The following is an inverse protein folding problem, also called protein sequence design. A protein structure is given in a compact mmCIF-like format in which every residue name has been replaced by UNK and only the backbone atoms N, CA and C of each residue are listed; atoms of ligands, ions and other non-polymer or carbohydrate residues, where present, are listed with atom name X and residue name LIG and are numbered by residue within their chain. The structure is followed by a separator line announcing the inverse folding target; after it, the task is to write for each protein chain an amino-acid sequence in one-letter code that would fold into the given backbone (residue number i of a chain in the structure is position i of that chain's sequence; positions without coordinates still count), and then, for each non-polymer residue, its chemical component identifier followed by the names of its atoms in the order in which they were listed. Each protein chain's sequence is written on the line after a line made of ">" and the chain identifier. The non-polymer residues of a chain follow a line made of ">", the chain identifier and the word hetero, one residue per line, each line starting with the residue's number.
data_IF_366017008256
#
_entry.id   IF_366017008256
#
_cell.length_a   1.000
_cell.length_b   1.000
_cell.length_c   1.000
_cell.angle_alpha   90.00
_cell.angle_beta   90.00
_cell.angle_gamma   90.00
#
_symmetry.space_group_name_H-M   'P 1'
#
loop_
_entity.id
_entity.type
_entity.pdbx_description
1 polymer ?
#
# COMPACT_ATOMS: atom_id res chain seq x y z
N UNK A 1 6.91 26.19 -15.52
CA UNK A 1 6.81 25.24 -14.31
C UNK A 1 7.84 25.78 -13.40
N UNK A 2 8.26 25.63 -11.73
CA UNK A 2 8.83 25.88 -11.14
C UNK A 2 9.39 24.27 -11.37
N UNK A 3 10.45 23.76 -11.28
CA UNK A 3 10.84 23.00 -11.17
C UNK A 3 11.49 22.17 -10.07
N UNK A 4 11.76 20.82 -9.48
CA UNK A 4 11.57 20.75 -8.10
C UNK A 4 13.10 20.61 -7.97
N UNK A 5 13.35 21.20 -6.59
CA UNK A 5 14.48 21.62 -6.29
C UNK A 5 15.84 20.32 -6.66
N UNK A 6 15.09 19.08 -6.70
CA UNK A 6 16.24 17.85 -6.79
C UNK A 6 16.73 18.57 -8.53
N UNK A 7 15.68 18.82 -9.30
CA UNK A 7 16.09 18.74 -11.06
C UNK A 7 16.88 20.20 -11.23
N UNK A 8 16.47 21.39 -10.57
CA UNK A 8 17.06 22.70 -10.41
C UNK A 8 18.21 22.85 -9.81
N UNK A 9 18.90 21.96 -9.02
CA UNK A 9 20.14 22.21 -8.22
C UNK A 9 21.18 21.76 -9.06
N UNK A 10 21.12 20.44 -10.32
CA UNK A 10 22.18 19.65 -11.00
C UNK A 10 21.72 20.26 -12.40
N UNK A 11 20.64 21.15 -12.72
CA UNK A 11 20.57 22.07 -13.84
C UNK A 11 21.50 22.48 -14.70
N UNK A 12 22.14 21.97 -15.75
CA UNK A 12 22.88 22.82 -16.38
C UNK A 12 22.78 24.54 -16.78
N UNK A 13 21.43 24.80 -16.76
CA UNK A 13 21.70 26.49 -17.10
C UNK A 13 21.33 27.17 -15.87
N UNK A 14 20.87 26.63 -14.62
CA UNK A 14 20.58 27.14 -13.49
C UNK A 14 21.02 26.17 -11.98
N UNK A 15 21.82 25.16 -12.23
CA UNK A 15 22.30 24.27 -11.15
C UNK A 15 22.92 25.30 -10.23
N UNK A 16 23.78 24.69 -8.80
CA UNK A 16 24.39 25.09 -8.48
C UNK A 16 25.64 25.92 -8.33
N UNK A 17 26.47 25.42 -9.69
CA UNK A 17 27.30 26.41 -10.01
C UNK A 17 27.13 27.44 -10.04
N UNK A 18 26.05 27.80 -10.87
CA UNK A 18 25.79 29.30 -11.10
C UNK A 18 25.16 29.72 -10.39
N UNK A 19 25.21 29.57 -8.70
CA UNK A 19 24.41 30.32 -7.98
C UNK A 19 25.92 31.22 -7.37
N UNK A 20 25.85 33.03 -7.53
CA UNK A 20 26.89 33.52 -6.98
C UNK A 20 26.09 34.92 -5.67
N UNK A 21 25.33 33.70 -5.08
CA UNK A 21 24.79 34.64 -4.19
C UNK A 21 25.88 35.01 -3.02
N UNK A 22 25.70 36.01 -1.96
CA UNK A 22 26.66 36.14 -0.99
C UNK A 22 26.31 35.66 -0.25
N UNK A 23 27.37 35.54 0.77
CA UNK A 23 27.19 34.97 2.49
C UNK A 23 25.84 35.63 2.77
N UNK A 24 25.51 37.08 3.28
CA UNK A 24 24.30 38.18 3.21
C UNK A 24 23.02 37.58 2.60
N UNK A 25 23.10 37.41 1.36
CA UNK A 25 21.89 36.83 1.15
C UNK A 25 21.30 35.67 1.41
N UNK A 26 21.97 34.59 1.54
CA UNK A 26 21.15 33.39 2.34
C UNK A 26 21.24 33.78 3.67
N UNK A 27 21.61 34.73 4.09
CA UNK A 27 21.21 34.88 5.70
C UNK A 27 19.56 34.90 5.74
N UNK A 28 19.53 36.53 4.73
CA UNK A 28 18.27 36.51 4.41
C UNK A 28 17.11 35.79 4.30
N UNK A 29 17.85 34.87 3.10
CA UNK A 29 16.82 34.03 2.97
C UNK A 29 16.32 33.01 3.92
N UNK A 30 17.23 32.53 4.79
CA UNK A 30 17.12 31.77 6.28
C UNK A 30 15.99 32.47 6.93
N UNK A 31 15.97 33.87 7.05
CA UNK A 31 15.07 34.48 8.36
C UNK A 31 13.04 33.99 7.48
N UNK A 32 13.61 34.27 6.00
CA UNK A 32 12.28 34.16 5.24
C UNK A 32 11.46 32.45 5.38
N UNK A 33 12.38 31.62 5.93
CA UNK A 33 12.21 29.89 5.64
C UNK A 33 11.04 29.72 7.15
N UNK A 34 9.95 29.48 6.32
CA UNK A 34 8.90 28.92 7.28
C UNK A 34 9.35 27.30 7.98
N UNK A 35 8.72 26.91 8.71
CA UNK A 35 9.93 25.43 9.32
C UNK A 35 8.08 24.79 9.18
N UNK A 36 8.37 23.76 8.22
CA UNK A 36 7.30 22.79 7.68
C UNK A 36 7.77 21.29 9.02
N UNK A 37 6.45 20.96 8.97
CA UNK A 37 6.42 19.87 10.07
C UNK A 37 7.16 18.78 9.26
N UNK A 38 8.11 17.13 9.35
CA UNK A 38 7.74 16.61 9.03
C UNK A 38 6.92 15.69 8.43
N UNK A 39 7.24 14.73 7.12
CA UNK A 39 5.99 14.09 6.90
C UNK A 39 5.88 13.23 7.82
N UNK A 40 4.78 12.93 8.34
CA UNK A 40 4.12 11.90 9.13
C UNK A 40 4.14 10.59 8.38
N UNK A 41 4.43 10.77 7.30
CA UNK A 41 4.43 8.87 6.93
C UNK A 41 6.11 8.50 5.98
N UNK A 42 7.01 9.81 6.83
CA UNK A 42 8.31 8.87 6.92
C UNK A 42 8.84 8.11 7.49
N UNK A 43 9.52 6.87 6.86
CA UNK A 43 10.02 5.85 7.47
C UNK A 43 11.20 5.68 7.54
N UNK A 44 11.97 6.53 6.65
CA UNK A 44 13.73 6.91 6.79
C UNK A 44 14.29 8.75 7.38
N UNK A 45 15.16 8.43 8.30
CA UNK A 45 15.41 9.57 8.38
C UNK A 45 17.03 9.97 7.79
N UNK A 46 17.02 11.34 7.38
CA UNK A 46 18.73 11.46 7.09
C UNK A 46 19.60 12.23 8.47
N UNK A 47 20.35 11.52 9.05
CA UNK A 47 21.53 11.65 9.91
C UNK A 47 22.85 12.54 9.44
N UNK A 48 22.52 13.55 9.14
CA UNK A 48 23.74 14.18 8.13
C UNK A 48 24.77 15.32 8.84
N UNK A 49 25.89 15.62 8.73
CA UNK A 49 26.82 16.17 9.05
C UNK A 49 26.20 17.69 9.34
N UNK A 50 26.20 18.72 10.52
CA UNK A 50 25.71 19.55 11.08
C UNK A 50 25.57 20.96 9.52
N UNK A 51 25.18 21.64 9.19
CA UNK A 51 25.82 22.95 8.30
C UNK A 51 26.19 23.96 9.21
N UNK A 52 27.71 24.43 8.87
CA UNK A 52 28.70 25.09 9.42
C UNK A 52 28.63 26.57 8.82
N UNK A 53 28.10 26.87 7.58
CA UNK A 53 27.58 28.35 7.11
C UNK A 53 25.94 28.27 6.59
N UNK A 54 25.82 29.95 6.03
CA UNK A 54 24.44 29.92 5.78
C UNK A 54 24.15 29.18 4.39
N UNK A 55 25.12 29.47 3.44
CA UNK A 55 24.73 28.44 2.00
C UNK A 55 24.45 27.47 2.57
N UNK A 56 25.41 26.40 3.37
CA UNK A 56 24.83 25.10 3.59
C UNK A 56 23.62 24.87 3.88
N UNK A 57 23.38 25.96 5.37
CA UNK A 57 22.55 25.61 6.12
C UNK A 57 20.90 25.91 5.25
N UNK A 58 21.14 26.67 4.00
CA UNK A 58 19.85 27.66 3.39
C UNK A 58 19.48 25.92 2.62
N UNK A 59 20.47 25.63 1.90
CA UNK A 59 20.53 24.37 0.59
C UNK A 59 19.79 23.12 1.14
N UNK A 60 20.30 22.94 2.67
CA UNK A 60 20.18 21.89 3.57
C UNK A 60 18.59 22.06 3.75
N UNK A 61 17.93 22.55 4.25
CA UNK A 61 16.84 23.44 4.52
C UNK A 61 15.53 23.30 3.38
N UNK A 62 16.33 23.83 2.08
CA UNK A 62 15.98 23.65 1.51
C UNK A 62 15.11 22.01 0.52
N UNK A 63 15.83 21.22 -0.04
CA UNK A 63 16.23 19.97 -0.17
C UNK A 63 15.52 19.21 1.03
N UNK A 64 15.69 19.43 1.98
CA UNK A 64 14.73 19.12 3.71
C UNK A 64 13.37 19.39 3.47
N UNK A 65 12.60 20.48 3.23
CA UNK A 65 11.78 21.13 3.16
C UNK A 65 10.59 19.97 1.47
N UNK A 66 11.53 20.30 0.35
CA UNK A 66 10.92 19.44 -1.16
C UNK A 66 10.93 17.89 -0.04
N UNK A 67 12.36 17.51 0.01
CA UNK A 67 12.29 16.15 0.40
C UNK A 67 10.63 15.58 1.34
N UNK A 68 10.24 16.09 2.49
CA UNK A 68 9.54 16.00 3.57
C UNK A 68 8.12 16.01 2.05
N UNK A 69 7.86 17.81 1.80
CA UNK A 69 6.61 17.71 0.93
C UNK A 69 6.43 16.53 0.04
N UNK A 70 7.40 15.75 -0.84
CA UNK A 70 7.79 14.44 -1.53
C UNK A 70 6.79 13.35 -0.84
N UNK A 71 7.24 13.00 0.40
CA UNK A 71 7.12 11.98 1.01
C UNK A 71 5.74 12.17 1.92
N UNK A 72 5.42 13.47 2.12
CA UNK A 72 3.52 13.42 2.70
C UNK A 72 3.02 13.31 1.44
N UNK A 73 3.40 13.65 0.37
CA UNK A 73 2.31 13.35 -0.92
C UNK A 73 1.96 12.11 -1.50
N UNK A 74 2.77 11.17 -1.47
CA UNK A 74 2.97 9.86 -1.46
C UNK A 74 1.32 9.21 -0.80
N UNK A 75 0.61 10.10 0.01
CA UNK A 75 -0.78 9.31 0.62
C UNK A 75 -1.56 9.79 -0.67
N UNK A 76 -1.79 10.26 -1.21
CA UNK A 76 -2.33 11.38 -2.30
C UNK A 76 -1.87 10.67 -3.73
N UNK A 77 -0.75 10.09 -4.15
CA UNK A 77 -0.80 9.03 -5.07
C UNK A 77 -0.98 7.94 -5.08
N UNK A 78 -1.12 7.44 -3.77
CA UNK A 78 -1.75 5.64 -3.39
C UNK A 78 -3.29 6.35 -2.45
N UNK A 79 -4.36 6.55 -3.23
CA UNK A 79 -5.54 6.96 -2.65
C UNK A 79 -6.02 5.88 -2.20
N UNK A 80 -7.07 5.76 -1.02
CA UNK A 80 -7.45 4.50 -0.36
C UNK A 80 -8.64 3.06 -1.45
N UNK A 81 -8.97 4.18 -2.28
CA UNK A 81 -9.90 3.77 -3.56
C UNK A 81 -9.31 3.36 -5.18
N UNK A 82 -7.86 3.96 -5.20
CA UNK A 82 -7.12 3.21 -6.24
C UNK A 82 -7.11 1.65 -6.80
N UNK A 83 -7.89 1.48 -7.69
CA UNK A 83 -7.43 -0.13 -8.24
C UNK A 83 -5.56 -0.75 -8.14
N UNK A 84 -5.62 -1.85 -8.27
CA UNK A 84 -4.42 -2.10 -8.02
C UNK A 84 -3.75 -1.51 -9.50
N UNK A 85 -3.95 -1.79 -10.63
CA UNK A 85 -3.00 -0.93 -12.10
C UNK A 85 -3.04 0.18 -11.57
N UNK A 86 -4.02 1.23 -11.18
CA UNK A 86 -3.65 2.68 -11.00
C UNK A 86 -2.12 2.71 -10.00
N UNK A 87 -2.59 1.97 -9.17
CA UNK A 87 -1.67 2.06 -7.89
C UNK A 87 0.01 1.38 -8.19
N UNK A 88 -0.10 0.90 -9.52
CA UNK A 88 1.12 0.11 -10.22
C UNK A 88 1.38 1.05 -11.00
N UNK A 89 0.66 2.02 -11.60
CA UNK A 89 1.12 3.34 -12.36
C UNK A 89 1.87 3.87 -12.01
N UNK A 90 1.00 4.71 -10.78
CA UNK A 90 1.58 5.83 -9.79
C UNK A 90 2.71 5.31 -9.08
N UNK A 91 3.24 4.11 -8.63
CA UNK A 91 4.55 3.30 -8.79
C UNK A 91 5.19 3.65 -9.54
N UNK A 92 5.32 3.14 -10.94
CA UNK A 92 5.99 3.25 -11.97
C UNK A 92 6.52 4.92 -12.56
N UNK A 93 5.34 5.61 -12.56
CA UNK A 93 5.79 7.05 -12.43
C UNK A 93 6.59 8.10 -11.70
N UNK A 94 6.37 7.41 -9.89
CA UNK A 94 7.19 8.20 -8.78
C UNK A 94 8.54 7.43 -8.89
N UNK A 95 8.71 5.92 -9.33
CA UNK A 95 9.71 5.23 -9.93
C UNK A 95 11.05 5.81 -10.40
N UNK A 96 10.45 5.85 -11.52
CA UNK A 96 10.58 6.73 -12.80
C UNK A 96 11.26 8.37 -12.59
N UNK A 97 10.49 8.97 -11.78
CA UNK A 97 10.56 10.35 -11.53
C UNK A 97 12.28 10.66 -10.67
N UNK A 98 12.51 9.31 -9.37
CA UNK A 98 13.56 9.19 -8.51
C UNK A 98 14.52 8.82 -9.42
N UNK A 99 14.17 7.32 -9.96
CA UNK A 99 15.14 6.96 -11.15
C UNK A 99 16.14 8.47 -11.84
N UNK A 100 15.41 9.06 -12.62
CA UNK A 100 15.77 10.39 -13.03
C UNK A 100 16.56 11.41 -12.28
N UNK A 101 16.15 11.45 -10.74
CA UNK A 101 17.01 12.14 -9.90
C UNK A 101 17.92 11.96 -9.77
N UNK A 102 18.27 10.66 -9.35
CA UNK A 102 19.68 9.86 -9.26
C UNK A 102 20.60 10.13 -10.21
N UNK A 103 19.91 9.38 -11.08
CA UNK A 103 20.83 9.65 -12.70
C UNK A 103 21.33 10.80 -12.92
N UNK A 104 20.72 12.55 -12.89
CA UNK A 104 20.53 13.81 -12.94
C UNK A 104 22.13 14.02 -12.03
N UNK A 105 21.77 13.53 -10.87
CA UNK A 105 22.50 13.88 -9.67
C UNK A 105 24.02 13.14 -10.01
N UNK A 106 24.15 12.24 -10.18
CA UNK A 106 25.20 11.19 -10.68
C UNK A 106 26.07 11.88 -11.51
N UNK A 107 25.69 12.13 -12.81
CA UNK A 107 25.84 13.30 -13.87
C UNK A 107 26.88 14.07 -13.36
N UNK A 108 25.57 15.16 -12.45
CA UNK A 108 26.65 16.48 -11.90
C UNK A 108 27.89 16.42 -11.37
N UNK A 109 27.85 15.24 -10.33
CA UNK A 109 28.36 14.83 -9.34
C UNK A 109 29.61 14.32 -10.73
N UNK A 110 29.80 13.59 -11.14
CA UNK A 110 31.20 12.80 -12.20
C UNK A 110 31.08 14.61 -12.95
N UNK A 111 30.60 15.41 -13.63
CA UNK A 111 30.93 17.07 -14.39
C UNK A 111 31.33 17.46 -13.90
N UNK A 112 31.58 17.95 -12.83
CA UNK A 112 31.90 19.00 -12.07
C UNK A 112 32.68 18.39 -10.59
N UNK A 113 33.37 17.10 -10.87
CA UNK A 113 34.28 16.56 -9.33
C UNK A 113 33.95 16.64 -8.39
N UNK A 114 32.65 16.68 -7.75
CA UNK A 114 31.73 16.44 -6.64
C UNK A 114 32.32 15.11 -5.53
N UNK A 115 33.40 15.82 -4.40
CA UNK A 115 33.74 14.38 -3.55
C UNK A 115 33.23 14.56 -2.30
N UNK A 116 33.59 13.41 -1.90
CA UNK A 116 32.86 13.07 -0.36
C UNK A 116 33.59 14.58 0.84
N UNK A 117 34.10 15.27 0.48
CA UNK A 117 35.21 16.29 0.98
C UNK A 117 33.89 16.95 1.73
N UNK A 118 32.80 17.10 2.71
CA UNK A 118 31.87 17.68 3.11
C UNK A 118 32.37 19.54 4.03
N UNK A 119 33.86 19.57 3.72
CA UNK A 119 34.02 21.05 3.92
C UNK A 119 33.74 22.02 2.97
N UNK A 120 33.53 21.81 1.83
CA UNK A 120 33.26 22.56 0.44
C UNK A 120 32.02 22.46 0.83
N UNK A 121 31.43 23.83 0.24
CA UNK A 121 30.35 24.41 -0.12
C UNK A 121 28.86 23.40 -0.89
N UNK A 122 29.84 23.29 -2.43
CA UNK A 122 29.03 22.53 -3.13
C UNK A 122 28.87 20.93 -3.27
N UNK A 123 30.15 20.07 -3.12
CA UNK A 123 29.78 19.02 -2.14
C UNK A 123 28.91 18.83 -0.77
N UNK A 124 28.95 19.29 0.11
CA UNK A 124 28.01 19.23 0.77
C UNK A 124 26.83 19.44 0.05
N UNK A 125 26.52 20.72 -0.40
CA UNK A 125 25.03 20.69 -0.73
C UNK A 125 24.93 19.51 -2.07
N UNK A 126 25.44 18.94 -2.63
CA UNK A 126 25.15 17.95 -3.16
C UNK A 126 25.22 16.60 -3.18
N UNK A 127 26.22 15.93 -1.88
CA UNK A 127 26.02 14.78 -1.78
C UNK A 127 24.73 15.02 -0.50
N UNK A 128 24.75 15.87 0.20
CA UNK A 128 22.55 15.94 1.32
C UNK A 128 22.11 15.71 -0.19
N UNK A 129 22.00 16.48 -1.40
CA UNK A 129 20.73 16.13 -2.08
C UNK A 129 20.54 14.73 -2.64
N UNK A 130 22.08 13.58 -2.90
CA UNK A 130 22.19 12.54 -3.33
C UNK A 130 21.44 11.76 -2.55
N UNK A 131 21.75 12.03 -1.16
CA UNK A 131 21.73 11.25 0.42
C UNK A 131 19.69 11.53 0.53
N UNK A 132 19.37 12.55 0.17
CA UNK A 132 17.93 13.01 0.51
C UNK A 132 17.26 12.02 -1.41
N UNK A 133 17.63 12.29 -2.46
CA UNK A 133 16.90 11.27 -3.29
C UNK A 133 17.15 9.77 -3.08
N UNK A 134 18.46 9.41 -2.35
CA UNK A 134 18.02 7.61 -1.94
C UNK A 134 17.28 7.75 -1.06
N UNK A 135 17.37 8.41 -0.20
CA UNK A 135 15.97 8.42 1.01
C UNK A 135 14.55 8.60 -0.01
N UNK A 136 14.13 9.41 -0.83
CA UNK A 136 13.05 9.14 -1.34
C UNK A 136 12.72 7.72 -2.40
N UNK A 137 13.46 7.44 -3.21
CA UNK A 137 13.43 6.17 -3.68
C UNK A 137 13.34 4.89 -2.54
N UNK A 138 13.57 5.00 -1.20
CA UNK A 138 13.82 4.19 -0.56
C UNK A 138 12.68 3.69 -0.04
N UNK A 139 11.89 5.19 0.54
CA UNK A 139 10.67 5.62 1.33
C UNK A 139 9.63 5.01 -0.07
N UNK A 140 9.63 5.31 -1.02
CA UNK A 140 8.84 5.03 -2.11
C UNK A 140 8.51 3.06 -2.35
N UNK A 141 10.21 2.80 -2.10
CA UNK A 141 10.09 1.24 -1.97
C UNK A 141 9.38 0.22 -0.76
N UNK A 142 9.92 1.00 0.50
CA UNK A 142 9.73 0.72 1.94
C UNK A 142 8.16 0.74 1.98
N UNK A 143 7.14 1.69 1.22
CA UNK A 143 6.40 2.00 1.90
C UNK A 143 5.29 1.68 0.71
N UNK A 144 5.87 1.52 -1.05
CA UNK A 144 4.85 1.11 -1.80
C UNK A 144 5.34 -0.38 -2.54
N UNK A 145 6.45 -0.55 -2.40
CA UNK A 145 7.09 -1.94 -3.44
C UNK A 145 6.42 -2.70 -3.31
N UNK A 146 5.20 -3.18 -3.02
CA UNK A 146 4.37 -4.26 -3.01
C UNK A 146 3.61 -3.86 -4.67
N UNK A 147 3.63 -2.86 -5.35
CA UNK A 147 3.10 -2.32 -6.66
C UNK A 147 4.25 -2.77 -7.54
N UNK A 148 5.74 -2.74 -7.39
CA UNK A 148 6.86 -2.75 -7.87
C UNK A 148 6.43 -4.20 -9.19
N UNK A 149 6.95 -4.31 -10.22
CA UNK A 149 7.05 -5.26 -10.94
C UNK A 149 8.76 -5.76 -10.60
N UNK A 150 9.60 -4.99 -10.53
CA UNK A 150 11.08 -5.19 -10.01
C UNK A 150 11.47 -5.66 -8.46
N UNK A 151 12.57 -6.21 -8.58
CA UNK A 151 13.21 -6.22 -7.36
C UNK A 151 13.64 -5.17 -7.02
N UNK A 152 13.33 -5.13 -5.08
CA UNK A 152 13.86 -4.00 -4.73
C UNK A 152 15.32 -3.74 -3.88
N UNK A 153 15.58 -2.69 -4.18
CA UNK A 153 16.78 -2.44 -3.98
C UNK A 153 17.04 -2.27 -2.51
N UNK A 154 18.42 -2.26 -1.68
CA UNK A 154 18.27 -1.63 -0.31
C UNK A 154 19.13 -0.49 -0.72
N UNK A 155 19.48 0.32 0.53
CA UNK A 155 20.08 1.76 0.36
C UNK A 155 21.27 1.48 -0.27
N UNK A 156 22.57 0.63 0.31
CA UNK A 156 23.31 0.52 -0.45
C UNK A 156 23.23 -0.19 -2.00
N UNK A 157 22.88 -0.42 -2.29
CA UNK A 157 22.26 -1.56 -3.71
C UNK A 157 21.83 0.15 -4.64
N UNK A 158 21.04 1.23 -4.10
CA UNK A 158 20.88 2.18 -4.51
C UNK A 158 21.71 3.14 -4.84
N UNK A 159 23.08 2.84 -3.74
CA UNK A 159 24.27 4.18 -3.99
C UNK A 159 24.89 3.41 -4.91
N UNK A 160 24.89 2.14 -5.12
CA UNK A 160 26.10 1.44 -5.71
C UNK A 160 25.26 1.38 -7.02
N UNK A 161 24.38 1.03 -7.36
CA UNK A 161 23.72 1.38 -8.92
C UNK A 161 23.74 2.50 -9.84
N UNK A 162 23.24 3.64 -8.76
CA UNK A 162 23.43 4.87 -9.58
C UNK A 162 24.95 5.84 -9.66
N UNK A 163 25.67 5.98 -8.36
CA UNK A 163 26.82 6.26 -7.97
C UNK A 163 27.99 5.27 -8.11
N UNK A 164 27.88 4.50 -8.37
CA UNK A 164 29.10 3.84 -8.27
C UNK A 164 29.83 3.29 -6.40
N UNK A 165 29.09 4.01 -5.83
CA UNK A 165 29.37 3.78 -4.16
C UNK A 165 29.29 2.50 -3.34
N UNK A 166 30.26 1.58 -3.52
CA UNK A 166 30.15 0.18 -2.69
C UNK A 166 30.25 0.50 -1.16
N UNK A 167 30.98 1.43 -0.97
CA UNK A 167 31.42 2.16 0.36
C UNK A 167 30.39 2.90 1.28
N UNK A 168 29.31 2.87 0.79
CA UNK A 168 28.60 4.12 1.32
C UNK A 168 27.74 4.16 2.48
N UNK A 169 28.09 4.71 3.45
CA UNK A 169 28.03 4.69 4.42
C UNK A 169 26.07 4.83 5.24
N UNK A 170 25.77 3.57 4.84
CA UNK A 170 23.85 3.79 5.25
C UNK A 170 23.78 4.13 6.53
N UNK A 171 24.29 4.14 7.79
CA UNK A 171 24.19 5.14 9.25
C UNK A 171 23.48 6.68 8.73
N UNK A 172 23.81 7.23 7.42
CA UNK A 172 23.21 8.31 7.10
C UNK A 172 21.86 8.45 7.12
N UNK A 173 21.14 7.31 6.33
CA UNK A 173 19.70 7.29 6.04
C UNK A 173 19.09 5.83 6.91
N UNK A 174 18.64 6.76 8.45
CA UNK A 174 18.66 5.67 9.27
C UNK A 174 16.97 5.39 9.21
N UNK A 175 16.36 3.84 9.56
CA UNK A 175 14.93 3.78 9.68
C UNK A 175 14.59 3.73 10.87
N UNK A 176 13.44 4.61 11.32
CA UNK A 176 12.81 5.42 12.04
C UNK A 176 12.06 3.84 13.24
N UNK A 177 12.26 3.62 14.36
CA UNK A 177 12.08 2.60 15.02
C UNK A 177 10.52 3.26 15.43
N UNK A 178 10.19 4.35 15.40
CA UNK A 178 8.60 4.62 15.54
C UNK A 178 7.63 4.69 14.59
N UNK A 179 6.58 3.14 14.70
CA UNK A 179 5.27 3.61 14.18
C UNK A 179 4.98 3.73 12.43
N UNK A 180 4.96 2.29 11.62
CA UNK A 180 4.29 2.50 10.76
C UNK A 180 3.22 3.33 11.11
N UNK A 181 2.53 4.48 9.58
CA UNK A 181 1.49 4.54 9.36
C UNK A 181 0.68 3.72 9.11
N UNK A 182 -0.41 3.78 9.46
CA UNK A 182 -1.20 2.38 9.51
C UNK A 182 -1.51 1.75 7.71
N UNK A 183 -0.48 0.70 7.53
CA UNK A 183 -1.33 -0.17 6.56
C UNK A 183 -1.33 -1.57 7.75
N UNK A 184 -2.46 -1.89 7.95
CA UNK A 184 -2.41 -2.94 8.78
C UNK A 184 -1.81 -4.48 7.91
N UNK A 185 -0.26 -4.76 8.44
CA UNK A 185 -0.15 -5.94 7.98
C UNK A 185 -0.53 -6.95 6.66
N UNK A 186 0.69 -6.66 6.00
CA UNK A 186 1.28 -7.77 5.37
C UNK A 186 2.77 -8.16 5.67
N UNK A 187 2.38 -9.46 5.97
CA UNK A 187 2.09 -11.23 6.16
C UNK A 187 2.94 -11.68 6.81
N UNK A 188 2.34 -12.34 7.57
CA UNK A 188 2.91 -13.66 8.19
C UNK A 188 2.66 -14.73 6.62
N UNK A 189 3.67 -15.25 6.56
CA UNK A 189 4.43 -16.19 5.81
C UNK A 189 2.95 -16.46 4.56
N UNK A 190 2.79 -16.33 3.51
CA UNK A 190 1.43 -16.75 2.86
C UNK A 190 1.76 -18.19 3.20
N UNK A 191 0.27 -18.62 4.08
CA UNK A 191 0.16 -19.42 4.34
C UNK A 191 -1.08 -19.96 3.37
N UNK A 192 -0.57 -21.10 2.72
CA UNK A 192 -1.34 -21.85 1.11
C UNK A 192 -3.36 -21.24 1.31
N UNK A 193 -3.12 -20.73 0.13
CA UNK A 193 -4.71 -19.76 0.45
C UNK A 193 -5.73 -21.56 0.93
N UNK A 194 -6.41 -20.59 1.51
CA UNK A 194 -7.35 -21.55 2.69
C UNK A 194 -8.49 -22.14 1.28
N UNK A 195 -8.15 -23.31 1.11
CA UNK A 195 -9.69 -23.65 -0.18
C UNK A 195 -10.71 -24.26 0.35
N UNK A 196 -10.88 -24.52 1.58
CA UNK A 196 -12.31 -24.36 2.47
C UNK A 196 -12.70 -23.59 3.15
N UNK A 197 -14.01 -23.55 3.70
CA UNK A 197 -14.80 -22.66 4.93
C UNK A 197 -14.81 -23.37 5.99
N UNK A 198 -14.64 -24.83 6.41
CA UNK A 198 -14.45 -25.65 7.52
C UNK A 198 -15.06 -25.04 8.79
N UNK A 199 -16.12 -26.22 8.15
CA UNK A 199 -17.29 -26.10 9.21
C UNK A 199 -16.76 -27.06 10.56
N UNK A 200 -17.48 -26.18 11.21
CA UNK A 200 -16.79 -26.58 13.32
C UNK A 200 -17.31 -28.27 13.21
N UNK A 201 -18.31 -28.54 13.31
CA UNK A 201 -19.41 -29.42 13.78
C UNK A 201 -19.30 -30.27 12.80
N UNK A 202 -19.49 -31.74 13.80
CA UNK A 202 -19.62 -33.30 12.83
C UNK A 202 -21.26 -33.14 12.25
N UNK A 203 -21.88 -32.81 12.65
CA UNK A 203 -23.04 -32.90 12.45
C UNK A 203 -23.77 -32.22 11.15
N UNK A 204 -23.42 -32.73 9.75
CA UNK A 204 -23.34 -32.31 8.99
C UNK A 204 -25.13 -32.15 8.11
N UNK A 205 -25.92 -32.82 9.00
CA UNK A 205 -27.49 -32.73 8.59
C UNK A 205 -28.02 -31.83 9.07
N UNK A 206 -27.98 -31.33 10.52
CA UNK A 206 -28.58 -29.93 10.81
C UNK A 206 -28.33 -28.95 9.94
N UNK A 207 -26.70 -28.96 10.05
CA UNK A 207 -26.48 -27.94 8.48
C UNK A 207 -27.60 -27.95 6.98
N UNK A 208 -27.49 -28.64 6.94
CA UNK A 208 -28.34 -29.12 5.27
C UNK A 208 -29.81 -29.09 5.67
N UNK A 209 -30.83 -29.15 6.76
CA UNK A 209 -31.65 -28.95 7.51
C UNK A 209 -31.92 -27.23 7.81
N UNK A 210 -30.93 -26.36 8.29
CA UNK A 210 -31.36 -24.99 8.11
C UNK A 210 -31.01 -24.44 6.92
N UNK A 211 -30.19 -24.81 6.03
CA UNK A 211 -30.09 -23.98 4.74
C UNK A 211 -30.97 -24.33 3.92
N UNK A 212 -32.30 -25.42 4.13
CA UNK A 212 -33.07 -26.17 3.21
C UNK A 212 -34.18 -24.74 3.77
N UNK A 213 -34.78 -24.76 5.32
CA UNK A 213 -35.10 -23.65 5.52
C UNK A 213 -35.35 -21.95 5.32
N UNK A 214 -33.78 -22.08 5.75
CA UNK A 214 -33.29 -20.31 5.30
C UNK A 214 -33.57 -20.32 3.33
N UNK A 215 -33.39 -21.59 2.69
CA UNK A 215 -33.56 -21.31 1.42
C UNK A 215 -35.31 -20.89 0.80
N UNK A 216 -36.44 -21.49 1.48
CA UNK A 216 -37.84 -21.63 1.66
C UNK A 216 -37.92 -20.21 2.10
N UNK A 217 -37.32 -19.88 3.00
CA UNK A 217 -37.98 -18.30 4.10
C UNK A 217 -37.59 -16.85 2.80
N UNK A 218 -36.00 -17.25 2.62
CA UNK A 218 -35.54 -16.15 1.67
C UNK A 218 -35.28 -16.13 0.16
N UNK A 219 -35.61 -17.00 -0.63
CA UNK A 219 -35.53 -17.57 -1.40
C UNK A 219 -33.96 -17.25 -2.05
N UNK A 220 -33.36 -18.11 -1.06
CA UNK A 220 -31.61 -18.15 -0.88
C UNK A 220 -31.19 -18.27 -2.42
N UNK A 221 -31.62 -19.78 -3.23
CA UNK A 221 -30.94 -20.20 -4.25
C UNK A 221 -31.65 -19.75 -5.56
N UNK A 222 -31.24 -19.61 -6.68
CA UNK A 222 -31.72 -19.91 -7.72
C UNK A 222 -32.20 -21.46 -8.84
N UNK A 223 -32.93 -21.81 -9.18
CA UNK A 223 -33.64 -23.00 -9.97
C UNK A 223 -32.27 -23.56 -10.24
N UNK A 224 -31.17 -22.64 -10.59
CA UNK A 224 -30.08 -23.54 -11.49
C UNK A 224 -28.62 -24.27 -10.08
N UNK A 225 -29.29 -24.08 -9.02
CA UNK A 225 -28.32 -24.44 -8.08
C UNK A 225 -29.08 -25.24 -6.96
N UNK A 226 -29.25 -26.30 -6.41
CA UNK A 226 -30.12 -27.18 -5.22
C UNK A 226 -29.44 -26.58 -3.82
N UNK A 227 -29.91 -26.78 -2.88
CA UNK A 227 -29.41 -26.90 -1.77
C UNK A 227 -28.16 -27.47 -1.05
N UNK A 228 -28.50 -28.72 -1.82
CA UNK A 228 -27.60 -30.00 -1.56
C UNK A 228 -26.11 -29.49 -2.25
N UNK A 229 -26.10 -28.89 -3.25
CA UNK A 229 -25.12 -28.19 -4.09
C UNK A 229 -24.48 -26.79 -2.87
N UNK A 230 -25.36 -26.05 -2.77
CA UNK A 230 -25.03 -24.98 -1.46
C UNK A 230 -23.92 -25.94 -0.04
N UNK A 231 -25.07 -26.74 0.17
CA UNK A 231 -23.98 -27.58 1.43
C UNK A 231 -22.81 -28.45 0.98
N UNK A 232 -22.94 -29.30 -0.09
CA UNK A 232 -21.56 -29.91 -0.43
C UNK A 232 -20.48 -28.92 -0.76
N UNK A 233 -20.21 -27.64 -1.14
CA UNK A 233 -19.53 -26.25 -0.95
C UNK A 233 -19.05 -25.87 0.50
N UNK A 234 -20.22 -25.72 1.07
CA UNK A 234 -19.98 -25.18 2.47
C UNK A 234 -19.19 -26.05 3.37
N UNK A 235 -19.22 -27.56 3.51
CA UNK A 235 -18.73 -29.07 3.89
C UNK A 235 -17.25 -29.47 2.82
N UNK A 236 -16.61 -28.30 1.64
CA UNK A 236 -15.96 -29.53 0.94
C UNK A 236 -14.24 -28.64 1.56
N UNK A 237 -13.58 -29.63 1.21
CA UNK A 237 -12.10 -30.03 1.93
C UNK A 237 -11.60 -29.04 1.20
N UNK A 238 -11.38 -28.60 -0.12
CA UNK A 238 -11.38 -27.92 -0.94
C UNK A 238 -12.11 -27.40 -2.18
N UNK A 239 -11.98 -26.31 -2.56
CA UNK A 239 -13.44 -25.32 -3.91
C UNK A 239 -12.97 -25.82 -4.77
N UNK A 240 -11.49 -26.25 -5.05
CA UNK A 240 -11.36 -27.36 -6.77
C UNK A 240 -12.03 -28.43 -7.14
N UNK A 241 -12.93 -29.28 -5.86
CA UNK A 241 -13.69 -30.46 -5.64
C UNK A 241 -15.04 -30.22 -5.86
N UNK A 242 -15.36 -29.29 -6.29
CA UNK A 242 -17.19 -29.28 -6.33
C UNK A 242 -16.81 -27.90 -8.03
N UNK A 243 -17.74 -29.03 -8.80
CA UNK A 243 -17.78 -27.94 -9.72
C UNK A 243 -19.17 -26.97 -10.58
N UNK A 244 -20.04 -27.12 -9.27
CA UNK A 244 -21.18 -26.49 -8.75
C UNK A 244 -20.98 -24.55 -8.98
N UNK A 245 -21.55 -24.00 -9.48
CA UNK A 245 -21.82 -23.09 -9.35
C UNK A 245 -23.11 -22.55 -8.75
N UNK A 246 -22.91 -21.65 -7.37
CA UNK A 246 -24.00 -21.51 -6.57
C UNK A 246 -24.58 -19.89 -6.90
N UNK A 247 -25.92 -20.45 -7.65
CA UNK A 247 -26.45 -19.01 -8.08
C UNK A 247 -27.11 -18.56 -7.02
N UNK A 248 -26.97 -17.29 -6.45
CA UNK A 248 -27.76 -16.75 -5.57
C UNK A 248 -29.33 -15.71 -5.90
N UNK A 249 -30.31 -15.82 -5.29
CA UNK A 249 -31.41 -15.30 -6.03
C UNK A 249 -32.14 -14.25 -5.33
N UNK A 250 -31.85 -14.58 -3.44
CA UNK A 250 -32.18 -13.86 -2.35
C UNK A 250 -31.51 -11.76 -2.64
N UNK A 251 -31.98 -11.06 -2.06
CA UNK A 251 -31.44 -9.81 -1.77
C UNK A 251 -29.69 -9.68 -1.08
N UNK A 252 -28.75 -9.11 -1.99
CA UNK A 252 -27.48 -9.41 -1.47
C UNK A 252 -27.65 -8.69 0.17
N UNK A 253 -28.66 -7.73 0.56
CA UNK A 253 -28.73 -7.68 2.47
C UNK A 253 -28.82 -8.79 3.07
N UNK A 254 -29.84 -9.18 2.64
CA UNK A 254 -30.11 -10.52 3.42
C UNK A 254 -29.07 -11.96 3.42
N UNK A 255 -28.21 -12.33 2.25
CA UNK A 255 -27.42 -13.60 1.88
C UNK A 255 -26.01 -12.51 2.85
N UNK A 256 -25.81 -11.26 2.41
CA UNK A 256 -24.60 -10.51 3.68
C UNK A 256 -24.71 -10.83 5.22
N UNK A 257 -26.32 -10.62 5.82
CA UNK A 257 -26.50 -11.07 6.85
C UNK A 257 -26.22 -12.47 7.27
N UNK A 258 -27.02 -13.45 6.29
CA UNK A 258 -26.57 -14.84 6.59
C UNK A 258 -25.23 -15.44 6.95
N UNK A 259 -24.57 -14.58 5.98
CA UNK A 259 -22.57 -14.59 6.03
C UNK A 259 -22.37 -14.52 7.41
N UNK A 260 -22.93 -13.45 7.79
CA UNK A 260 -22.58 -12.88 9.81
C UNK A 260 -22.73 -13.93 10.34
N UNK A 261 -24.30 -14.46 10.02
CA UNK A 261 -24.97 -15.19 11.38
C UNK A 261 -24.17 -16.49 10.90
N UNK A 262 -23.90 -16.64 9.90
CA UNK A 262 -23.41 -18.27 9.66
C UNK A 262 -22.22 -18.77 10.12
N UNK A 263 -21.08 -17.45 9.86
CA UNK A 263 -20.15 -17.40 10.13
C UNK A 263 -19.11 -18.19 11.69
N UNK A 264 -20.12 -18.00 12.80
CA UNK A 264 -19.43 -18.41 13.81
C UNK A 264 -19.25 -20.35 13.70
N UNK A 265 -20.35 -20.49 13.12
CA UNK A 265 -20.05 -22.41 13.05
C UNK A 265 -18.78 -22.69 11.89
N UNK A 266 -18.67 -21.77 11.14
CA UNK A 266 -17.33 -21.88 10.34
C UNK A 266 -15.61 -21.72 10.76
N UNK A 267 -14.50 -21.91 10.60
CA UNK A 267 -13.13 -21.68 10.56
C UNK A 267 -13.04 -20.75 9.85
N UNK A 268 -13.58 -20.86 8.54
CA UNK A 268 -13.53 -19.53 7.27
C UNK A 268 -14.56 -18.59 6.58
N UNK A 269 -15.57 -19.13 6.99
CA UNK A 269 -16.93 -18.82 6.23
C UNK A 269 -16.89 -17.67 6.77
N UNK A 270 -16.12 -15.85 5.32
CA UNK A 270 -16.35 -15.03 5.37
C UNK A 270 -16.53 -14.29 4.13
N UNK A 271 -16.73 -13.06 3.72
CA UNK A 271 -17.06 -12.44 2.64
C UNK A 271 -15.45 -12.72 1.34
N UNK A 272 -14.36 -12.77 2.33
CA UNK A 272 -13.40 -12.91 1.65
C UNK A 272 -13.01 -14.41 0.82
N UNK A 273 -13.19 -14.90 2.21
CA UNK A 273 -13.54 -16.60 1.83
C UNK A 273 -14.32 -17.01 0.23
N UNK A 274 -15.35 -16.24 0.86
CA UNK A 274 -16.53 -16.17 -0.44
C UNK A 274 -16.34 -15.79 -1.77
N UNK A 275 -15.70 -14.77 -2.22
CA UNK A 275 -15.32 -14.32 -3.30
C UNK A 275 -14.03 -14.99 -3.89
N UNK A 276 -12.97 -15.80 -2.85
CA UNK A 276 -11.95 -16.37 -2.89
C UNK A 276 -12.36 -17.84 -3.62
N UNK A 277 -13.59 -18.12 -3.18
CA UNK A 277 -13.84 -19.57 -3.62
C UNK A 277 -14.50 -19.49 -5.35
N UNK A 278 -14.50 -17.99 -5.82
CA UNK A 278 -15.25 -17.98 -7.42
C UNK A 278 -16.15 -19.23 -7.80
N UNK A 279 -17.21 -19.53 -6.34
CA UNK A 279 -18.25 -20.62 -6.56
C UNK A 279 -19.51 -19.71 -6.39
N UNK A 280 -19.95 -18.25 -6.10
CA UNK A 280 -20.60 -17.69 -5.82
C UNK A 280 -21.31 -16.48 -6.47
N UNK A 281 -22.70 -16.66 -7.74
CA UNK A 281 -22.91 -16.24 -8.44
C UNK A 281 -24.39 -15.03 -7.90
N UNK A 282 -24.29 -14.01 -8.21
CA UNK A 282 -25.38 -12.80 -7.67
C UNK A 282 -26.31 -13.12 -8.65
N UNK A 283 -27.90 -12.87 -8.55
CA UNK A 283 -28.89 -12.68 -8.98
C UNK A 283 -28.65 -12.26 -10.33
N UNK A 284 -27.84 -11.29 -10.63
CA UNK A 284 -27.65 -10.49 -11.46
C UNK A 284 -26.99 -11.00 -12.34
N UNK A 285 -25.91 -12.61 -12.16
CA UNK A 285 -25.25 -13.22 -12.86
C UNK A 285 -23.97 -13.18 -13.15
N UNK A 286 -23.59 -12.00 -12.01
CA UNK A 286 -21.93 -12.00 -11.88
C UNK A 286 -21.47 -12.81 -10.54
N UNK A 287 -19.90 -12.56 -11.23
CA UNK A 287 -19.54 -12.91 -9.40
C UNK A 287 -19.51 -12.17 -8.61
N UNK A 288 -19.83 -12.91 -7.25
CA UNK A 288 -19.99 -12.23 -5.89
C UNK A 288 -18.77 -12.05 -5.40
N UNK A 289 -18.26 -10.78 -5.12
CA UNK A 289 -17.17 -9.68 -4.56
C UNK A 289 -17.42 -9.87 -3.42
N UNK A 290 -16.06 -9.50 -2.04
CA UNK A 290 -16.42 -9.61 -1.24
C UNK A 290 -16.82 -7.90 -0.42
N UNK A 291 -16.85 -6.82 -1.77
CA UNK A 291 -17.05 -5.75 -1.60
C UNK A 291 -18.90 -5.73 -1.68
N UNK A 292 -19.44 -6.66 -2.65
CA UNK A 292 -20.91 -6.40 -2.24
C UNK A 292 -21.46 -6.96 -1.16
N UNK A 293 -20.40 -7.73 -0.65
CA UNK A 293 -21.33 -8.35 0.68
C UNK A 293 -20.92 -7.32 1.71
N UNK A 294 -19.75 -6.46 2.28
CA UNK A 294 -19.02 -5.69 2.79
C UNK A 294 -19.96 -3.67 2.70
N UNK A 295 -20.29 -3.97 1.67
CA UNK A 295 -21.55 -2.59 1.40
C UNK A 295 -23.18 -2.76 1.79
N UNK A 296 -23.28 -3.77 1.33
CA UNK A 296 -24.70 -4.59 1.60
C UNK A 296 -24.93 -4.82 2.95
N UNK A 297 -24.36 -4.69 4.31
CA UNK A 297 -24.05 -4.93 5.32
C UNK A 297 -25.21 -3.85 6.28
N UNK A 298 -26.56 -4.75 6.45
CA UNK A 298 -27.62 -3.91 7.52
C UNK A 298 -27.84 -4.57 8.67
N UNK A 299 -28.15 -3.47 9.42
CA UNK A 299 -28.64 -4.60 10.74
C UNK A 299 -29.96 -5.25 10.64
N UNK A 300 -30.72 -4.81 9.78
CA UNK A 300 -32.26 -5.28 9.76
C UNK A 300 -32.63 -5.11 8.55
N UNK A 301 -31.96 -6.40 8.07
CA UNK A 301 -32.65 -6.76 6.60
C UNK A 301 -33.72 -7.52 5.98
N UNK A 302 -34.46 -7.26 5.23
CA UNK A 302 -35.92 -8.16 5.51
C UNK A 302 -35.85 -9.76 5.67
N UNK A 303 -36.63 -10.05 6.52
CA UNK A 303 -36.68 -11.49 7.31
C UNK A 303 -35.71 -12.02 8.44
N UNK A 304 -34.75 -10.85 8.62
CA UNK A 304 -33.94 -11.10 9.64
C UNK A 304 -34.48 -12.28 10.91
N UNK A 305 -35.37 -11.58 11.60
CA UNK A 305 -36.06 -12.45 12.62
C UNK A 305 -36.45 -14.05 12.09
N UNK A 306 -36.93 -14.09 11.02
CA UNK A 306 -36.91 -15.65 10.86
C UNK A 306 -35.72 -16.62 10.52
N UNK A 307 -34.50 -15.59 9.57
CA UNK A 307 -33.00 -15.88 9.76
C UNK A 307 -32.81 -15.83 11.02
N UNK A 308 -32.70 -15.19 12.28
CA UNK A 308 -32.39 -15.69 13.19
C UNK A 308 -32.81 -17.31 13.97
N UNK A 309 -34.05 -16.91 13.95
CA UNK A 309 -34.74 -18.33 14.47
C UNK A 309 -34.39 -19.27 13.98
N UNK A 310 -33.94 -19.49 12.64
CA UNK A 310 -33.74 -20.87 12.02
C UNK A 310 -32.23 -21.17 12.30
N UNK A 311 -31.23 -19.92 12.15
CA UNK A 311 -29.66 -20.30 12.60
C UNK A 311 -29.59 -20.43 14.16
N UNK A 312 -30.46 -20.52 14.99
CA UNK A 312 -30.67 -20.71 16.65
C UNK A 312 -30.56 -22.08 16.60
N UNK A 313 -30.96 -22.98 15.25
CA UNK A 313 -30.86 -24.25 15.27
C UNK A 313 -29.83 -25.25 15.57
N UNK A 314 -28.47 -24.21 14.42
CA UNK A 314 -27.27 -24.42 14.94
C UNK A 314 -26.58 -24.47 16.23
N UNK A 315 -26.78 -24.09 17.28
CA UNK A 315 -26.53 -23.86 18.62
C UNK A 315 -26.40 -25.03 18.87
#
# INVERSE_FOLDING_TARGET
>A
MKGSVFSSLVSITNGLHRDNRQKKDFKYLLSDFKLNPKANNAVFKVNFKKPLNAKKEYYQKLIFIETENTVASFSKEFPVNATTPENKYSYTILLNKFDKYLNDIATYINKRGITADLNNDDNYIINYLKVSAIRLYAELQEQYGQFSENTTFSISEIAEKYFNDETFDVNVIEKSTTKKVATKKTSKTKAKPKTSFGYKSNDTSTLLTVLKLVNLKIDLLDNRTTVEQLHELLLAKDFTNTESQIYLQCETTQFSYLVTKLKPFFIYFNPTAIERSGKFVTKTGTLLKANNLHKNKVHNPKEKEEIDKIIQQLQ
#
